data_IF_407385087386
#
_entry.id   IF_407385087386
#
_cell.length_a   1.000
_cell.length_b   1.000
_cell.length_c   1.000
_cell.angle_alpha   90.00
_cell.angle_beta   90.00
_cell.angle_gamma   90.00
#
_symmetry.space_group_name_H-M   'P 1'
#
loop_
_entity.id
_entity.type
_entity.pdbx_description
1 polymer ?
#
# COMPACT_ATOMS: atom_id res chain seq x y z
N UNK A 1 -16.39 11.81 -16.75
CA UNK A 1 -15.86 11.28 -15.66
C UNK A 1 -17.30 11.59 -15.29
N UNK A 2 -18.31 9.91 -15.18
CA UNK A 2 -19.31 10.41 -14.30
C UNK A 2 -19.35 10.49 -13.27
N UNK A 3 -19.99 11.39 -12.40
CA UNK A 3 -20.21 11.76 -10.95
C UNK A 3 -21.43 11.09 -10.36
N UNK A 4 -21.59 11.01 -9.24
CA UNK A 4 -22.80 10.44 -8.40
C UNK A 4 -23.31 11.27 -8.31
N UNK A 5 -24.89 11.31 -8.70
CA UNK A 5 -25.40 12.20 -7.91
C UNK A 5 -26.33 12.21 -6.51
N UNK A 6 -25.70 12.48 -5.85
CA UNK A 6 -26.41 11.49 -4.48
C UNK A 6 -27.64 12.47 -4.13
N UNK A 7 -27.94 13.93 -4.66
CA UNK A 7 -29.18 15.06 -4.33
C UNK A 7 -30.08 14.35 -5.12
N UNK A 8 -30.39 13.86 -6.59
CA UNK A 8 -31.59 13.60 -7.14
C UNK A 8 -31.42 11.81 -7.69
N UNK A 9 -31.01 11.21 -7.30
CA UNK A 9 -30.71 9.50 -7.63
C UNK A 9 -30.80 9.52 -6.31
N UNK A 10 -31.85 7.81 -6.44
CA UNK A 10 -32.22 7.03 -5.57
C UNK A 10 -30.79 6.33 -5.14
N UNK A 11 -31.80 6.54 -3.32
CA UNK A 11 -30.92 6.03 -2.49
C UNK A 11 -29.60 4.34 -2.73
N UNK A 12 -30.90 3.89 -3.73
CA UNK A 12 -30.37 2.30 -3.98
C UNK A 12 -29.57 2.85 -5.60
N UNK A 13 -29.46 3.43 -5.91
CA UNK A 13 -29.18 3.56 -7.38
C UNK A 13 -27.50 4.25 -6.80
N UNK A 14 -27.38 5.23 -5.94
CA UNK A 14 -26.16 5.96 -5.34
C UNK A 14 -25.14 4.69 -4.51
N UNK A 15 -25.98 4.06 -4.22
CA UNK A 15 -25.24 2.39 -3.22
C UNK A 15 -24.27 1.88 -4.06
N UNK A 16 -25.51 1.55 -5.14
CA UNK A 16 -24.61 0.35 -5.98
C UNK A 16 -23.57 0.95 -6.92
N UNK A 17 -23.92 2.35 -7.93
CA UNK A 17 -22.90 3.42 -8.32
C UNK A 17 -21.58 3.28 -7.53
N UNK A 18 -21.71 3.69 -6.59
CA UNK A 18 -20.33 4.01 -5.41
C UNK A 18 -19.91 2.56 -4.88
N UNK A 19 -20.80 1.65 -4.84
CA UNK A 19 -19.81 0.21 -4.33
C UNK A 19 -19.58 -0.74 -5.42
N UNK A 20 -19.97 -0.92 -6.46
CA UNK A 20 -19.41 -1.46 -7.42
C UNK A 20 -18.15 -1.50 -8.33
N UNK A 21 -17.86 0.14 -8.24
CA UNK A 21 -16.59 0.18 -8.96
C UNK A 21 -15.75 -0.10 -7.65
N UNK A 22 -15.70 0.49 -6.18
CA UNK A 22 -15.00 0.06 -4.98
C UNK A 22 -14.94 -1.61 -4.86
N UNK A 23 -15.91 -2.36 -5.33
CA UNK A 23 -15.98 -4.16 -5.27
C UNK A 23 -14.76 -4.23 -6.30
N UNK A 24 -15.01 -3.87 -7.89
CA UNK A 24 -14.12 -4.11 -8.76
C UNK A 24 -12.67 -3.65 -8.69
N UNK A 25 -12.33 -2.47 -8.06
CA UNK A 25 -11.10 -2.21 -7.56
C UNK A 25 -10.81 -3.14 -6.42
N UNK A 26 -11.26 -3.64 -5.59
CA UNK A 26 -10.94 -4.29 -4.76
C UNK A 26 -10.59 -6.13 -5.37
N UNK A 27 -11.80 -6.53 -6.27
CA UNK A 27 -10.93 -7.83 -6.70
C UNK A 27 -9.80 -7.63 -7.60
N UNK A 28 -9.44 -6.59 -8.32
CA UNK A 28 -8.07 -6.35 -9.36
C UNK A 28 -7.44 -5.98 -8.60
N UNK A 29 -7.22 -5.11 -7.48
CA UNK A 29 -5.90 -5.57 -6.13
C UNK A 29 -5.58 -6.72 -5.73
N UNK A 30 -6.74 -7.78 -5.46
CA UNK A 30 -6.30 -9.17 -5.20
C UNK A 30 -5.67 -9.51 -6.19
N UNK A 31 -6.60 -10.01 -7.09
CA UNK A 31 -5.89 -10.73 -8.72
C UNK A 31 -4.55 -9.69 -8.69
N UNK A 32 -4.00 -9.39 -8.81
CA UNK A 32 -2.55 -8.17 -8.95
C UNK A 32 -1.51 -9.23 -8.04
N UNK A 33 -1.96 -9.00 -6.98
CA UNK A 33 -1.27 -9.54 -5.54
C UNK A 33 -0.96 -10.65 -6.08
N UNK A 34 -1.82 -11.79 -6.38
CA UNK A 34 -1.64 -13.34 -6.85
C UNK A 34 -1.16 -13.72 -7.95
N UNK A 35 -1.22 -13.06 -8.81
CA UNK A 35 -0.10 -13.18 -10.09
C UNK A 35 1.28 -12.72 -9.95
N UNK A 36 1.00 -11.16 -9.73
CA UNK A 36 2.85 -11.28 -8.79
C UNK A 36 3.83 -12.12 -8.19
N UNK A 37 2.76 -12.81 -6.89
CA UNK A 37 3.56 -13.95 -6.35
C UNK A 37 3.89 -15.26 -7.31
N UNK A 38 2.82 -15.23 -8.19
CA UNK A 38 3.25 -16.30 -9.32
C UNK A 38 4.52 -16.24 -10.56
N UNK A 39 4.60 -14.94 -10.65
CA UNK A 39 5.99 -14.39 -11.19
C UNK A 39 7.07 -14.64 -10.33
N UNK A 40 6.83 -14.28 -8.99
CA UNK A 40 7.90 -14.38 -8.13
C UNK A 40 8.26 -15.79 -8.09
N UNK A 41 7.65 -16.50 -7.86
CA UNK A 41 7.67 -18.11 -7.54
C UNK A 41 8.20 -18.88 -9.20
N UNK A 42 8.20 -18.34 -10.09
CA UNK A 42 8.71 -19.17 -11.34
C UNK A 42 10.13 -18.45 -11.81
N UNK A 43 10.66 -17.54 -10.82
CA UNK A 43 12.01 -17.45 -11.29
C UNK A 43 12.67 -18.29 -11.24
N UNK A 44 13.62 -18.69 -12.29
CA UNK A 44 14.19 -19.81 -12.45
C UNK A 44 14.99 -19.56 -11.29
N UNK A 45 15.74 -21.17 -10.74
CA UNK A 45 16.90 -21.41 -9.55
C UNK A 45 16.74 -20.73 -8.35
N UNK A 46 15.32 -20.22 -8.16
CA UNK A 46 15.46 -19.04 -6.58
C UNK A 46 13.86 -18.91 -6.61
N UNK A 47 12.88 -18.75 -6.91
CA UNK A 47 11.20 -18.75 -6.98
C UNK A 47 10.86 -19.08 -5.53
N UNK A 48 11.12 -20.26 -4.79
CA UNK A 48 10.80 -19.97 -3.57
C UNK A 48 11.87 -18.82 -2.61
N UNK A 49 13.25 -18.68 -2.78
CA UNK A 49 13.62 -18.17 -1.67
C UNK A 49 13.11 -16.46 -2.22
N UNK A 50 13.12 -16.35 -3.50
CA UNK A 50 12.49 -14.72 -3.89
C UNK A 50 10.97 -14.59 -2.87
N UNK A 51 10.56 -15.91 -3.43
CA UNK A 51 8.90 -15.63 -2.46
C UNK A 51 9.00 -15.73 -0.62
N UNK A 52 9.66 -16.15 -0.25
CA UNK A 52 9.96 -15.76 0.89
C UNK A 52 10.61 -14.60 1.18
N UNK A 53 11.77 -14.06 0.67
CA UNK A 53 12.35 -12.70 0.63
C UNK A 53 11.03 -11.61 0.43
N UNK A 54 10.33 -11.52 -0.31
CA UNK A 54 9.24 -10.57 -0.55
C UNK A 54 8.31 -10.57 0.71
N UNK A 55 8.13 -12.33 1.53
CA UNK A 55 7.25 -12.61 2.66
C UNK A 55 7.84 -11.61 4.23
N UNK A 56 9.05 -11.27 3.83
CA UNK A 56 10.25 -10.87 5.04
C UNK A 56 9.93 -9.45 4.89
N UNK A 57 9.42 -8.82 3.65
CA UNK A 57 9.17 -7.27 3.53
C UNK A 57 7.59 -6.60 3.73
N UNK A 58 6.90 -8.05 4.17
CA UNK A 58 5.21 -7.76 4.22
C UNK A 58 4.88 -7.12 5.38
N UNK A 59 5.68 -7.07 6.43
CA UNK A 59 5.46 -6.01 7.43
C UNK A 59 5.71 -4.33 7.20
N UNK A 60 7.00 -4.33 6.32
CA UNK A 60 7.04 -2.94 6.18
C UNK A 60 5.91 -2.58 5.35
N UNK A 61 5.51 -3.35 4.08
CA UNK A 61 4.31 -2.93 3.05
C UNK A 61 3.02 -2.88 4.17
N UNK A 62 2.49 -3.75 4.93
CA UNK A 62 1.22 -3.45 5.81
C UNK A 62 1.93 -2.27 6.47
N UNK A 63 2.76 -1.69 7.15
CA UNK A 63 2.86 -0.38 7.75
C UNK A 63 2.57 0.61 6.72
N UNK A 64 2.96 0.44 5.51
CA UNK A 64 2.84 1.66 4.44
C UNK A 64 1.53 1.52 4.52
N UNK A 65 0.37 0.73 4.17
CA UNK A 65 -0.67 0.56 3.97
C UNK A 65 -1.82 0.82 5.18
N UNK A 66 -1.45 0.82 6.38
CA UNK A 66 -1.86 1.07 8.04
C UNK A 66 -1.75 2.50 7.80
N UNK A 67 -0.87 3.31 7.54
CA UNK A 67 -0.93 4.74 8.12
C UNK A 67 -1.34 5.53 6.57
N UNK A 68 -1.24 4.87 5.09
CA UNK A 68 -2.24 5.41 4.57
C UNK A 68 -4.03 5.39 4.61
N UNK A 69 -4.14 4.23 5.26
CA UNK A 69 -5.75 4.16 5.61
C UNK A 69 -5.64 5.17 7.18
N UNK A 70 -4.70 5.12 7.87
CA UNK A 70 -5.26 6.13 9.13
C UNK A 70 -5.51 7.43 9.03
N UNK A 71 -4.33 8.12 7.12
CA UNK A 71 -4.44 9.31 7.07
C UNK A 71 -6.17 9.57 5.88
N UNK A 72 -5.96 8.83 5.02
CA UNK A 72 -7.43 8.24 4.34
C UNK A 72 -8.58 8.12 4.62
N UNK A 73 -8.58 7.22 4.99
CA UNK A 73 -9.89 6.56 5.73
C UNK A 73 -10.33 7.55 7.09
N UNK A 74 -9.91 7.94 7.70
CA UNK A 74 -10.10 8.52 9.04
C UNK A 74 -10.18 10.35 8.44
N UNK A 75 -9.60 10.74 7.32
CA UNK A 75 -10.46 12.02 6.66
C UNK A 75 -11.45 11.83 6.05
N UNK A 76 -11.65 10.80 5.23
CA UNK A 76 -12.77 11.07 4.39
C UNK A 76 -13.77 11.04 5.13
N UNK A 77 -14.54 10.24 5.88
CA UNK A 77 -15.71 10.38 6.42
C UNK A 77 -16.26 12.23 7.24
N UNK A 78 -15.09 12.53 7.59
CA UNK A 78 -14.94 14.20 8.03
C UNK A 78 -15.24 14.66 7.08
N UNK A 79 -14.73 15.08 5.46
CA UNK A 79 -14.90 15.13 4.77
C UNK A 79 -16.29 15.39 3.81
N UNK A 80 -16.65 14.02 3.82
CA UNK A 80 -18.24 13.82 3.41
C UNK A 80 -19.02 14.26 4.46
N UNK A 81 -19.08 14.37 5.90
CA UNK A 81 -19.87 15.33 6.25
C UNK A 81 -20.06 16.80 5.99
N UNK A 82 -18.76 17.41 6.37
CA UNK A 82 -18.13 18.96 6.04
C UNK A 82 -18.96 19.06 4.92
N UNK A 83 -18.99 18.04 3.61
CA UNK A 83 -19.94 18.61 2.25
C UNK A 83 -20.43 18.46 2.55
N UNK A 84 -21.50 17.61 3.19
CA UNK A 84 -23.09 17.13 3.13
C UNK A 84 -23.69 18.28 4.21
N UNK A 85 -23.17 19.69 5.08
CA UNK A 85 -23.75 20.88 5.48
C UNK A 85 -22.88 21.86 4.65
N UNK A 86 -22.57 21.71 3.23
CA UNK A 86 -22.17 22.76 2.11
C UNK A 86 -21.02 23.68 2.62
N UNK A 87 -20.24 23.18 3.50
CA UNK A 87 -18.79 23.36 4.31
C UNK A 87 -17.45 23.20 3.43
N UNK A 88 -17.71 23.25 1.82
CA UNK A 88 -16.25 23.28 1.28
C UNK A 88 -15.51 23.62 1.38
N UNK A 89 -15.07 24.60 2.35
CA UNK A 89 -13.94 24.73 3.16
C UNK A 89 -13.46 24.48 3.92
N UNK A 90 -14.17 23.82 5.31
CA UNK A 90 -13.66 22.72 5.86
C UNK A 90 -12.88 21.49 5.57
N UNK A 91 -14.23 21.01 4.25
CA UNK A 91 -13.98 19.60 3.65
C UNK A 91 -12.29 19.80 2.74
N UNK A 92 -12.22 21.26 2.15
CA UNK A 92 -11.02 20.93 1.63
C UNK A 92 -9.83 21.11 2.45
N UNK A 93 -10.20 21.75 3.43
CA UNK A 93 -9.20 21.53 4.12
C UNK A 93 -8.99 20.48 5.05
N UNK A 94 -9.86 19.80 5.49
CA UNK A 94 -9.59 18.26 5.92
C UNK A 94 -8.82 17.49 4.57
N UNK A 95 -8.94 17.18 3.55
CA UNK A 95 -8.55 16.84 2.46
C UNK A 95 -7.36 17.34 2.28
N UNK A 96 -6.35 18.40 2.48
CA UNK A 96 -5.30 19.34 2.70
C UNK A 96 -4.25 18.83 3.68
N UNK A 97 -5.07 18.41 4.85
CA UNK A 97 -4.87 18.14 5.96
C UNK A 97 -4.06 16.57 6.04
N UNK A 98 -5.21 15.77 5.91
CA UNK A 98 -4.84 14.76 5.04
C UNK A 98 -3.35 14.36 4.30
N UNK A 99 -3.68 14.96 3.22
CA UNK A 99 -2.71 14.60 2.36
C UNK A 99 -1.08 15.09 2.82
N UNK A 100 -1.10 16.21 3.41
CA UNK A 100 -0.04 17.25 4.32
C UNK A 100 0.55 15.92 5.07
N UNK A 101 -0.17 15.26 5.13
CA UNK A 101 -0.01 14.06 6.45
C UNK A 101 0.50 12.89 6.30
N UNK A 102 -0.05 12.39 4.81
CA UNK A 102 0.51 11.50 3.91
C UNK A 102 1.38 11.40 3.52
N UNK A 103 1.80 12.63 2.94
CA UNK A 103 2.96 12.92 2.43
C UNK A 103 4.87 12.99 3.15
N UNK A 104 4.46 13.48 4.37
CA UNK A 104 4.94 13.91 5.24
C UNK A 104 5.57 12.61 5.92
N UNK A 105 4.33 11.70 6.41
CA UNK A 105 4.48 10.64 6.81
C UNK A 105 5.79 9.50 5.81
N UNK A 106 4.93 10.06 5.07
CA UNK A 106 5.63 8.89 3.82
C UNK A 106 7.08 9.05 3.59
N UNK A 107 7.59 10.27 3.75
CA UNK A 107 9.07 10.68 3.48
C UNK A 107 9.98 10.33 4.94
N UNK A 108 9.28 10.60 6.15
CA UNK A 108 9.81 10.29 7.17
C UNK A 108 9.67 8.60 7.06
N UNK A 109 8.72 8.07 7.01
CA UNK A 109 9.04 6.98 7.06
C UNK A 109 9.65 5.93 6.26
N UNK A 110 9.88 6.11 4.75
CA UNK A 110 10.78 5.88 4.32
C UNK A 110 11.99 6.31 4.43
N UNK A 111 12.79 6.99 4.86
CA UNK A 111 13.97 7.44 5.39
C UNK A 111 14.12 6.89 6.50
N UNK A 112 13.52 6.72 7.59
CA UNK A 112 13.95 5.59 8.76
C UNK A 112 14.06 4.15 8.45
N UNK A 113 12.37 3.66 7.02
CA UNK A 113 12.77 2.63 6.80
C UNK A 113 14.06 1.89 6.16
N UNK A 114 14.34 2.99 5.29
CA UNK A 114 16.14 2.76 4.59
C UNK A 114 17.04 2.56 5.41
N UNK A 115 17.41 3.80 6.71
CA UNK A 115 18.05 3.51 7.24
C UNK A 115 18.71 2.23 7.86
N UNK A 116 17.15 1.67 8.51
CA UNK A 116 17.08 0.64 9.45
C UNK A 116 16.72 -0.67 9.08
N UNK A 117 16.86 -0.75 7.13
CA UNK A 117 16.26 -1.66 6.14
C UNK A 117 16.77 -3.38 6.95
N UNK A 118 17.74 -3.43 7.13
CA UNK A 118 18.98 -4.48 7.16
C UNK A 118 17.98 -5.35 8.93
N UNK A 119 18.52 -4.58 9.65
CA UNK A 119 18.04 -4.91 11.39
C UNK A 119 16.58 -5.35 11.51
N UNK A 120 15.72 -4.48 10.41
CA UNK A 120 14.12 -4.74 10.38
C UNK A 120 13.83 -6.37 9.77
N UNK A 121 14.62 -6.39 8.71
CA UNK A 121 14.43 -7.34 7.86
C UNK A 121 14.94 -8.91 9.24
N UNK A 122 16.16 -8.46 9.35
CA UNK A 122 16.81 -9.75 10.52
C UNK A 122 15.67 -10.03 11.96
N UNK A 123 15.19 -8.83 12.28
CA UNK A 123 13.96 -8.71 13.62
C UNK A 123 12.49 -9.62 12.79
N UNK A 124 12.52 -9.70 11.82
CA UNK A 124 11.42 -10.14 10.62
C UNK A 124 12.07 -11.45 10.80
N UNK A 125 12.80 -12.22 10.88
CA UNK A 125 13.83 -13.38 10.51
C UNK A 125 14.41 -13.79 9.41
N UNK A 126 14.82 -12.74 8.62
CA UNK A 126 15.57 -12.77 7.75
C UNK A 126 16.87 -13.45 7.81
N UNK A 127 16.93 -15.04 7.21
CA UNK A 127 17.99 -15.52 7.46
C UNK A 127 19.17 -14.69 6.47
N UNK A 128 20.75 -14.95 6.75
CA UNK A 128 21.88 -14.40 5.56
C UNK A 128 21.60 -14.49 4.58
N UNK A 129 20.92 -15.54 3.62
CA UNK A 129 21.23 -16.31 2.32
C UNK A 129 19.34 -15.36 2.42
N UNK A 130 18.51 -15.43 2.53
CA UNK A 130 17.35 -14.70 2.76
C UNK A 130 17.65 -12.98 2.44
N UNK A 131 18.36 -12.67 3.28
CA UNK A 131 19.03 -10.80 3.21
C UNK A 131 19.69 -10.71 1.65
N UNK A 132 20.31 -11.45 1.13
CA UNK A 132 20.69 -10.99 -0.29
C UNK A 132 19.70 -11.08 -1.18
N UNK A 133 18.27 -11.22 -1.00
CA UNK A 133 17.37 -11.07 -1.88
C UNK A 133 16.29 -10.27 -1.39
N UNK A 134 16.10 -10.23 -0.01
CA UNK A 134 14.79 -8.79 0.61
C UNK A 134 15.90 -7.38 0.74
N UNK A 135 16.60 -7.25 0.88
CA UNK A 135 17.66 -6.26 1.49
C UNK A 135 17.11 -5.13 -0.16
N UNK A 136 17.96 -6.11 -1.26
CA UNK A 136 17.67 -5.10 -2.52
C UNK A 136 16.06 -4.50 -3.00
N UNK A 137 15.08 -6.11 -2.75
CA UNK A 137 14.19 -5.91 -2.86
C UNK A 137 13.33 -4.61 -2.22
N UNK A 138 13.21 -4.77 -0.79
CA UNK A 138 12.90 -3.73 0.41
C UNK A 138 13.36 -2.26 -0.21
N UNK A 139 14.80 -2.16 -0.11
CA UNK A 139 15.28 -1.04 -0.68
C UNK A 139 15.03 -0.03 -1.96
N UNK A 140 14.54 -1.05 -2.98
CA UNK A 140 13.54 -0.45 -4.32
C UNK A 140 12.41 -0.24 -3.84
N UNK A 141 11.48 -1.00 -3.38
CA UNK A 141 10.16 -0.70 -3.10
C UNK A 141 10.08 0.41 -1.93
N UNK A 142 11.34 0.96 -0.85
CA UNK A 142 10.69 1.77 -0.30
C UNK A 142 10.94 3.49 -1.15
N UNK A 143 11.20 3.44 -2.39
CA UNK A 143 11.30 4.04 -3.14
C UNK A 143 9.64 4.70 -3.77
N UNK A 144 8.97 3.32 -3.82
CA UNK A 144 7.98 3.77 -4.04
C UNK A 144 6.59 4.01 -3.22
N UNK A 145 7.11 4.07 -1.61
CA UNK A 145 6.09 4.21 -0.36
C UNK A 145 5.70 4.96 -0.62
N UNK A 146 6.23 6.58 -1.35
CA UNK A 146 5.80 8.19 -0.89
C UNK A 146 4.35 7.96 -2.51
N UNK A 147 4.60 7.37 -3.40
CA UNK A 147 3.47 7.22 -4.65
C UNK A 147 2.41 6.37 -4.17
N UNK A 148 2.69 5.09 -3.54
CA UNK A 148 1.76 3.94 -3.15
C UNK A 148 1.10 4.53 -1.51
N UNK A 149 1.36 5.62 -0.77
CA UNK A 149 0.85 6.11 -0.06
C UNK A 149 0.08 7.22 -0.23
N UNK A 150 0.60 8.13 -1.26
CA UNK A 150 -0.42 9.01 -1.94
C UNK A 150 -1.71 8.01 -3.00
N UNK A 151 -1.65 7.23 -3.95
CA UNK A 151 -2.60 6.83 -4.36
C UNK A 151 -3.27 6.13 -3.22
N UNK A 152 -3.14 4.91 -2.17
CA UNK A 152 -3.93 4.32 -1.29
C UNK A 152 -4.59 5.47 -0.31
N UNK A 153 -3.94 6.63 -0.03
CA UNK A 153 -4.43 7.15 1.16
C UNK A 153 -5.53 8.15 0.31
N UNK A 154 -5.15 8.69 -0.93
CA UNK A 154 -5.78 10.12 -1.10
C UNK A 154 -7.81 9.26 -1.78
N UNK A 155 -7.07 7.84 -2.24
CA UNK A 155 -8.11 7.21 -3.02
C UNK A 155 -9.83 7.38 -3.04
N UNK A 156 -10.01 7.11 -1.06
CA UNK A 156 -11.27 7.99 -0.33
C UNK A 156 -11.95 9.07 -0.48
N UNK A 157 -10.76 9.93 -0.61
CA UNK A 157 -11.45 11.29 -1.20
C UNK A 157 -11.98 11.53 -2.57
N UNK A 158 -11.15 10.64 -3.48
CA UNK A 158 -12.06 10.50 -4.97
C UNK A 158 -13.55 9.95 -4.43
N UNK A 159 -13.39 9.25 -4.16
CA UNK A 159 -14.59 8.20 -3.77
C UNK A 159 -15.55 9.46 -2.59
N UNK A 160 -15.84 10.10 -2.05
CA UNK A 160 -16.08 11.01 -1.06
C UNK A 160 -16.57 11.86 -2.17
N UNK A 161 -15.76 12.29 -2.81
CA UNK A 161 -16.04 13.46 -3.90
C UNK A 161 -17.24 12.99 -5.22
N UNK A 162 -18.19 11.70 -4.63
CA UNK A 162 -18.53 10.92 -6.07
C UNK A 162 -17.99 10.35 -7.25
N UNK A 163 -16.89 10.32 -7.37
CA UNK A 163 -15.94 9.66 -8.43
C UNK A 163 -15.90 8.18 -8.52
N UNK A 164 -16.39 7.21 -7.31
CA UNK A 164 -16.02 6.21 -7.46
C UNK A 164 -15.10 5.12 -8.42
N UNK A 165 -15.72 5.63 -9.88
CA UNK A 165 -15.39 4.93 -10.86
C UNK A 165 -13.83 5.21 -11.43
N UNK A 166 -13.74 6.56 -10.65
CA UNK A 166 -11.95 7.62 -10.97
C UNK A 166 -11.12 6.78 -9.85
N UNK A 167 -11.98 6.49 -8.67
CA UNK A 167 -10.92 5.26 -7.53
C UNK A 167 -10.63 4.41 -8.53
N UNK A 168 -11.86 3.79 -8.79
CA UNK A 168 -11.66 2.44 -9.84
C UNK A 168 -10.21 2.41 -10.81
N UNK A 169 -10.01 3.32 -11.24
CA UNK A 169 -9.50 3.31 -12.70
C UNK A 169 -8.26 3.47 -12.23
N UNK A 170 -8.03 4.24 -10.53
CA UNK A 170 -6.49 4.72 -10.46
C UNK A 170 -6.18 3.47 -10.10
N UNK A 171 -6.97 2.25 -9.15
CA UNK A 171 -5.90 1.05 -8.81
C UNK A 171 -5.71 0.25 -10.01
N UNK A 172 -6.71 0.32 -11.28
CA UNK A 172 -6.63 -0.76 -12.42
C UNK A 172 -5.81 -0.34 -12.93
N UNK A 173 -5.09 0.85 -13.71
CA UNK A 173 -3.98 1.26 -13.84
C UNK A 173 -2.47 1.10 -13.00
N UNK A 174 -2.66 1.00 -12.11
CA UNK A 174 -1.51 0.39 -11.23
C UNK A 174 -1.58 -1.05 -11.23
N UNK A 175 -2.80 -1.97 -11.22
CA UNK A 175 -2.91 -3.32 -11.28
C UNK A 175 -2.46 -4.13 -12.83
N UNK A 176 -2.57 -3.39 -14.03
CA UNK A 176 -2.67 -3.60 -15.53
C UNK A 176 -0.66 -3.22 -15.07
N UNK A 177 -0.61 -2.10 -15.15
CA UNK A 177 0.58 -1.73 -14.96
C UNK A 177 1.89 -2.53 -14.94
N UNK A 178 1.12 -3.23 -13.40
CA UNK A 178 1.95 -4.10 -12.55
C UNK A 178 1.64 -5.40 -13.50
N UNK A 179 0.99 -5.84 -13.83
CA UNK A 179 0.56 -7.11 -14.27
C UNK A 179 1.39 -7.01 -15.98
N UNK A 180 1.90 -6.29 -16.39
CA UNK A 180 2.48 -5.72 -17.71
C UNK A 180 4.01 -5.82 -17.53
N UNK A 181 4.61 -5.17 -16.62
CA UNK A 181 5.88 -4.68 -16.27
C UNK A 181 6.46 -5.94 -15.17
N UNK A 182 6.09 -7.29 -14.65
CA UNK A 182 6.41 -7.63 -13.80
C UNK A 182 6.95 -8.60 -14.92
N UNK A 183 6.38 -9.56 -15.88
CA UNK A 183 6.86 -10.23 -16.56
C UNK A 183 7.80 -9.71 -17.51
N UNK A 184 7.78 -8.50 -18.01
CA UNK A 184 9.33 -7.69 -18.37
C UNK A 184 10.06 -7.42 -17.39
N UNK A 185 10.67 -6.98 -16.66
CA UNK A 185 11.57 -6.68 -15.77
C UNK A 185 12.04 -7.93 -14.92
N UNK A 186 11.54 -9.02 -14.53
CA UNK A 186 11.82 -10.17 -14.07
C UNK A 186 12.65 -11.56 -14.96
N UNK A 187 11.59 -11.52 -16.26
CA UNK A 187 12.21 -12.60 -17.14
C UNK A 187 12.96 -11.78 -18.66
N UNK A 188 12.01 -10.39 -19.37
CA UNK A 188 12.75 -10.24 -20.00
C UNK A 188 14.06 -9.66 -19.78
N UNK A 189 14.19 -8.49 -19.07
CA UNK A 189 15.60 -7.81 -18.52
C UNK A 189 16.60 -8.74 -17.41
N UNK A 190 15.94 -9.79 -17.22
CA UNK A 190 16.55 -10.71 -16.46
C UNK A 190 17.03 -10.27 -14.96
N UNK A 191 16.09 -9.49 -14.46
CA UNK A 191 16.58 -8.71 -13.37
C UNK A 191 16.11 -9.12 -12.16
N UNK A 192 14.69 -10.62 -12.02
CA UNK A 192 14.49 -11.44 -11.16
C UNK A 192 13.65 -10.38 -10.36
N UNK A 193 14.18 -10.92 -8.95
CA UNK A 193 13.14 -10.17 -7.82
C UNK A 193 13.67 -8.94 -8.05
N UNK A 194 14.84 -8.08 -8.38
CA UNK A 194 14.56 -6.73 -8.03
C UNK A 194 13.65 -6.15 -9.12
N UNK A 195 13.76 -7.23 -10.63
CA UNK A 195 12.59 -6.74 -11.62
C UNK A 195 10.93 -6.12 -10.66
N UNK A 196 10.76 -7.33 -9.96
CA UNK A 196 9.42 -7.07 -9.52
C UNK A 196 9.16 -6.14 -8.60
N UNK A 197 10.46 -5.86 -7.94
CA UNK A 197 9.99 -4.31 -6.79
C UNK A 197 10.21 -3.23 -8.33
N UNK A 198 11.02 -3.51 -8.93
CA UNK A 198 10.67 -1.86 -10.03
C UNK A 198 9.49 -1.70 -10.56
N UNK A 199 9.26 -3.07 -11.28
CA UNK A 199 7.46 -2.86 -11.56
C UNK A 199 6.55 -2.50 -10.57
N UNK A 200 6.58 -2.76 -9.50
CA UNK A 200 5.58 -2.63 -8.27
C UNK A 200 5.51 -0.83 -8.25
N UNK A 201 7.16 -0.65 -8.28
CA UNK A 201 8.01 0.94 -7.98
C UNK A 201 6.93 2.09 -9.15
N UNK A 202 7.01 1.17 -10.32
CA UNK A 202 6.53 1.75 -11.38
C UNK A 202 4.98 1.91 -11.47
N UNK A 203 4.38 0.75 -11.49
CA UNK A 203 2.77 0.83 -11.38
C UNK A 203 2.38 1.60 -10.65
N UNK A 204 3.03 1.24 -8.68
CA UNK A 204 2.77 2.15 -8.07
C UNK A 204 2.64 4.37 -8.39
N UNK A 205 4.07 4.67 -8.91
CA UNK A 205 3.62 5.99 -9.26
C UNK A 205 3.12 6.27 -10.31
N UNK A 206 2.58 5.32 -11.37
CA UNK A 206 1.76 5.52 -12.60
C UNK A 206 0.19 5.96 -11.61
N UNK A 207 -0.01 5.21 -10.65
CA UNK A 207 -1.87 5.14 -9.90
C UNK A 207 -1.48 6.42 -9.15
N UNK A 208 -0.67 6.78 -8.74
CA UNK A 208 -0.33 7.91 -7.72
C UNK A 208 -0.53 9.30 -8.25
N UNK A 209 0.30 9.44 -9.75
CA UNK A 209 0.04 10.04 -11.15
C UNK A 209 -1.37 10.59 -11.33
N UNK A 210 -1.94 9.31 -12.05
CA UNK A 210 -3.32 9.49 -11.80
C UNK A 210 -4.34 10.16 -10.97
N UNK A 211 -4.14 9.86 -9.59
CA UNK A 211 -4.63 10.02 -8.67
C UNK A 211 -4.21 11.83 -8.31
N UNK A 212 -3.18 11.85 -8.27
CA UNK A 212 -2.94 13.42 -8.37
C UNK A 212 -3.59 14.61 -9.57
N UNK A 213 -3.46 13.64 -10.50
CA UNK A 213 -4.02 14.87 -11.82
C UNK A 213 -5.10 14.89 -11.84
N UNK A 214 -6.31 13.76 -11.25
CA UNK A 214 -7.56 14.16 -10.83
C UNK A 214 -7.28 14.90 -9.72
N UNK A 215 -6.91 14.78 -8.73
CA UNK A 215 -7.30 15.69 -7.46
C UNK A 215 -7.10 17.20 -7.53
N UNK A 216 -6.15 17.45 -8.81
CA UNK A 216 -5.44 19.18 -8.96
C UNK A 216 -6.33 19.23 -9.89
N UNK A 217 -6.41 18.77 -10.76
CA UNK A 217 -7.08 19.11 -11.96
C UNK A 217 -8.68 19.09 -12.55
N UNK A 218 -9.19 17.87 -12.03
CA UNK A 218 -10.68 17.06 -12.50
C UNK A 218 -11.40 17.69 -10.89
N UNK A 219 -11.37 17.20 -10.09
CA UNK A 219 -11.79 17.40 -8.99
C UNK A 219 -11.83 18.84 -8.74
N UNK A 220 -13.80 18.74 -7.80
CA UNK A 220 -14.23 19.54 -7.33
C UNK A 220 -13.26 20.53 -6.51
N UNK A 221 -13.31 19.79 -5.76
CA UNK A 221 -11.93 19.99 -4.37
C UNK A 221 -11.00 19.69 -5.16
N UNK A 222 -9.92 20.97 -4.88
CA UNK A 222 -8.38 20.33 -5.51
C UNK A 222 -7.45 20.41 -3.99
N UNK A 223 -6.66 18.92 -4.11
CA UNK A 223 -5.67 19.30 -3.41
C UNK A 223 -4.11 19.62 -3.34
N UNK A 224 -4.33 20.25 -2.56
CA UNK A 224 -2.51 21.24 -2.34
C UNK A 224 -1.85 21.03 -1.03
N UNK A 225 -0.48 20.76 -1.15
CA UNK A 225 0.11 20.82 0.52
C UNK A 225 -0.13 22.18 1.19
N UNK A 226 -0.12 21.74 2.23
CA UNK A 226 0.05 23.22 2.98
C UNK A 226 0.91 23.44 3.47
N UNK A 227 1.10 24.85 4.09
CA UNK A 227 1.79 25.34 5.01
C UNK A 227 2.12 24.90 6.08
N UNK A 228 3.48 25.21 7.29
CA UNK A 228 4.07 24.87 8.10
C UNK A 228 2.77 25.31 9.57
N UNK A 229 2.65 26.93 8.73
CA UNK A 229 1.26 28.04 9.25
C UNK A 229 0.41 27.24 9.68
N UNK A 230 -0.30 26.89 8.38
CA UNK A 230 -1.82 26.52 7.64
C UNK A 230 -2.46 25.26 8.72
N UNK A 231 -0.84 24.20 8.41
CA UNK A 231 -1.28 22.96 9.30
C UNK A 231 -0.97 22.71 11.04
N UNK A 232 -0.56 23.95 11.24
CA UNK A 232 -0.43 24.41 12.79
C UNK A 232 -1.39 24.64 12.69
N UNK A 233 -2.72 25.93 12.46
CA UNK A 233 -3.61 26.51 12.77
C UNK A 233 -5.07 25.27 12.65
N UNK A 234 -4.87 24.28 11.75
CA UNK A 234 -5.58 23.48 11.36
C UNK A 234 -5.34 21.93 12.12
N UNK A 235 -4.86 21.95 13.68
CA UNK A 235 -4.29 20.74 13.88
C UNK A 235 -5.73 19.87 14.71
N UNK A 236 -6.53 20.51 14.87
CA UNK A 236 -7.83 19.63 15.77
C UNK A 236 -8.28 18.76 14.92
N UNK A 237 -8.43 19.37 13.15
CA UNK A 237 -8.66 18.11 11.97
C UNK A 237 -7.61 17.30 11.88
N UNK A 238 -6.32 17.39 12.07
CA UNK A 238 -5.39 16.45 11.97
C UNK A 238 -5.92 15.22 13.73
N UNK A 239 -5.75 15.59 14.68
CA UNK A 239 -6.43 15.13 16.02
C UNK A 239 -7.50 14.24 15.34
N UNK A 240 -8.70 14.83 14.77
CA UNK A 240 -10.10 14.00 14.29
C UNK A 240 -9.69 13.16 13.25
N UNK A 241 -8.64 13.17 12.21
CA UNK A 241 -8.77 12.13 11.09
C UNK A 241 -8.10 10.87 12.05
N UNK A 242 -7.00 11.82 12.71
CA UNK A 242 -5.92 10.18 13.18
C UNK A 242 -7.10 9.43 14.39
N UNK A 243 -8.13 10.15 15.03
CA UNK A 243 -8.86 9.27 16.11
C UNK A 243 -9.90 8.69 15.15
N UNK A 244 -10.14 8.94 14.08
CA UNK A 244 -11.57 8.20 12.91
C UNK A 244 -10.63 6.98 12.50
N UNK A 245 -9.18 7.33 11.96
CA UNK A 245 -8.92 6.42 10.85
C UNK A 245 -7.38 5.24 12.09
N UNK A 246 -8.08 5.56 13.53
CA UNK A 246 -7.36 4.51 13.93
C UNK A 246 -7.55 2.95 14.18
N UNK A 247 -8.78 2.85 13.94
CA UNK A 247 -9.22 1.83 14.34
C UNK A 247 -8.57 1.07 12.96
N UNK A 248 -8.81 1.59 11.42
CA UNK A 248 -8.69 0.88 10.58
C UNK A 248 -7.12 0.60 10.76
N UNK A 249 -5.87 1.06 10.90
CA UNK A 249 -4.81 1.73 11.17
C UNK A 249 -4.21 0.18 12.45
N UNK A 250 -5.25 0.17 13.76
CA UNK A 250 -4.76 -0.97 14.54
C UNK A 250 -5.12 -1.94 13.93
N UNK A 251 -5.94 -2.15 13.06
CA UNK A 251 -6.02 -3.55 12.38
C UNK A 251 -5.16 -4.02 10.91
N UNK A 252 -4.80 -3.56 10.75
CA UNK A 252 -3.53 -3.23 9.75
C UNK A 252 -2.43 -3.83 10.60
N UNK A 253 -2.29 -3.26 11.45
CA UNK A 253 -1.13 -2.83 12.45
C UNK A 253 -1.03 -4.37 13.43
N UNK A 254 -2.25 -5.47 13.63
CA UNK A 254 -1.94 -6.55 13.60
C UNK A 254 -1.99 -7.47 12.99
N UNK A 255 -2.45 -6.98 11.69
CA UNK A 255 -1.86 -8.37 10.71
C UNK A 255 -0.48 -8.27 10.14
N UNK A 256 0.34 -7.34 10.53
CA UNK A 256 1.56 -7.02 10.69
C UNK A 256 2.47 -7.67 11.44
N UNK A 257 1.86 -7.28 12.33
CA UNK A 257 2.25 -8.83 13.72
C UNK A 257 2.05 -9.99 13.82
N UNK A 258 0.81 -10.60 13.25
CA UNK A 258 0.65 -11.75 12.96
C UNK A 258 1.36 -12.34 11.52
N UNK A 259 2.07 -11.77 10.36
CA UNK A 259 2.94 -12.01 10.11
C UNK A 259 4.56 -12.03 10.37
N UNK A 260 4.63 -11.18 11.61
CA UNK A 260 6.16 -11.29 11.89
C UNK A 260 6.55 -12.31 12.87
N UNK A 261 5.06 -12.81 13.21
CA UNK A 261 5.06 -13.53 14.31
C UNK A 261 5.21 -15.50 13.32
N UNK A 262 4.62 -15.35 12.57
CA UNK A 262 4.24 -16.15 11.37
C UNK A 262 5.71 -16.53 10.78
N UNK A 263 6.34 -15.87 10.49
CA UNK A 263 7.42 -15.65 9.66
C UNK A 263 8.65 -16.27 10.60
N UNK A 264 8.68 -16.06 11.63
CA UNK A 264 9.37 -15.88 12.60
C UNK A 264 9.21 -17.53 13.16
N UNK A 265 8.09 -18.06 13.10
CA UNK A 265 7.76 -19.69 13.91
C UNK A 265 7.87 -20.49 12.64
N UNK A 266 8.46 -20.14 11.02
CA UNK A 266 8.55 -20.72 10.32
C UNK A 266 9.53 -20.76 10.13
N UNK A 267 10.85 -19.79 10.23
CA UNK A 267 12.27 -19.92 10.17
C UNK A 267 12.43 -20.68 10.90
N UNK A 268 12.18 -20.88 12.59
CA UNK A 268 12.42 -21.93 13.37
C UNK A 268 12.00 -23.31 13.33
N UNK A 269 10.70 -23.58 12.65
CA UNK A 269 10.55 -25.00 12.31
C UNK A 269 11.38 -25.58 10.85
N UNK A 270 11.62 -24.74 9.84
CA UNK A 270 12.23 -25.11 8.81
C UNK A 270 13.92 -25.16 9.37
N UNK A 271 14.65 -24.28 10.43
CA UNK A 271 15.96 -24.92 10.81
C UNK A 271 15.78 -26.50 11.35
N UNK A 272 14.34 -26.40 12.60
CA UNK A 272 14.75 -27.58 12.91
C UNK A 272 14.10 -28.71 12.12
N UNK A 273 13.73 -28.61 10.83
CA UNK A 273 13.66 -29.59 10.14
C UNK A 273 14.58 -30.00 9.41
N UNK A 274 15.75 -29.08 8.71
CA UNK A 274 16.79 -29.08 8.22
C UNK A 274 18.22 -30.23 8.58
N UNK A 275 18.20 -29.46 10.32
CA UNK A 275 18.97 -30.26 11.39
C UNK A 275 18.27 -31.88 11.75
N UNK A 276 17.10 -31.95 11.42
CA UNK A 276 17.02 -33.56 11.63
C UNK A 276 17.29 -34.08 10.65
N UNK A 277 17.49 -33.50 9.01
CA UNK A 277 17.30 -34.07 8.25
C UNK A 277 18.99 -34.72 8.10
N UNK A 278 19.48 -33.87 8.32
CA UNK A 278 21.00 -33.61 8.14
C UNK A 278 21.42 -34.99 9.39
N UNK A 279 20.82 -34.90 10.87
CA UNK A 279 21.29 -35.95 11.45
C UNK A 279 20.77 -37.87 11.09
N UNK A 280 19.33 -37.43 10.55
CA UNK A 280 19.01 -38.68 9.95
C UNK A 280 20.55 -39.77 9.23
N UNK A 281 20.58 -38.42 8.23
CA UNK A 281 21.88 -38.73 7.23
C UNK A 281 22.84 -39.00 7.82
N UNK A 282 23.55 -38.85 8.17
CA UNK A 282 24.88 -38.89 9.54
C UNK A 282 24.47 -39.94 10.29
N UNK A 283 23.51 -40.82 10.63
CA UNK A 283 23.43 -41.53 11.59
C UNK A 283 22.97 -42.98 10.09
N UNK A 284 22.54 -42.99 9.09
CA UNK A 284 22.32 -43.93 7.80
C UNK A 284 23.39 -44.48 7.60
N UNK A 285 24.55 -43.47 7.38
CA UNK A 285 26.19 -44.16 7.22
C UNK A 285 26.97 -44.73 7.84
N UNK A 286 26.66 -45.42 9.34
CA UNK A 286 26.99 -46.04 10.08
C UNK A 286 26.31 -47.78 10.14
#
# INVERSE_FOLDING_TARGET
MKKIDFDNDSIKKNILQAALPMLAAQILSLLYNIVDRIYIARIPDMGTTALGAVGLCFPIIMLTIAFSNLFGSGGAPLFSIKRGMSDDRAANTIMNTSFTMVCTFAVVFTALCMIFAKPLLIVFGASENALKYALPYLLIYLIGTLPSMISTGMNPFINAQGYSTTGMLSVAIGAVANLVLDPLFIFGFNFGIKGAAIATVISQILSALYVLHFLRKKAELKVRLMTLSEFSENTRYAKDIISLGTSGCVMQLTNSLVSICCNNVLSVSAQSIHSARISVHLSGRR
#
